data_IF_321351974204
#
_entry.id   IF_321351974204
#
_cell.length_a   1.000
_cell.length_b   1.000
_cell.length_c   1.000
_cell.angle_alpha   90.00
_cell.angle_beta   90.00
_cell.angle_gamma   90.00
#
_symmetry.space_group_name_H-M   'P 1'
#
loop_
_entity.id
_entity.type
_entity.pdbx_description
1 polymer ?
#
# COMPACT_ATOMS: atom_id res chain seq x y z
N UNK A 1 -11.71 3.30 -17.52
CA UNK A 1 -12.30 3.14 -16.76
C UNK A 1 -11.86 2.31 -15.19
N UNK A 2 -10.78 1.59 -15.29
CA UNK A 2 -10.27 0.99 -13.95
C UNK A 2 -9.52 1.73 -13.08
N UNK A 3 -8.92 2.77 -13.66
CA UNK A 3 -8.56 3.56 -12.82
C UNK A 3 -9.44 4.54 -11.73
N UNK A 4 -10.08 4.91 -12.44
CA UNK A 4 -11.90 5.96 -12.05
C UNK A 4 -12.34 4.71 -10.96
N UNK A 5 -12.21 3.61 -11.08
CA UNK A 5 -12.81 2.71 -9.66
C UNK A 5 -11.74 3.04 -8.54
N UNK A 6 -10.20 2.99 -8.81
CA UNK A 6 -9.22 3.26 -8.22
C UNK A 6 -9.26 4.45 -6.86
N UNK A 7 -9.75 5.87 -7.77
CA UNK A 7 -9.94 6.87 -8.01
C UNK A 7 -11.05 6.86 -6.57
N UNK A 8 -12.09 6.00 -6.46
CA UNK A 8 -12.85 6.51 -6.35
C UNK A 8 -13.08 5.91 -5.00
N UNK A 9 -12.24 5.01 -4.66
CA UNK A 9 -12.08 4.21 -3.33
C UNK A 9 -10.90 5.21 -2.78
N UNK A 10 -10.23 5.79 -3.68
CA UNK A 10 -9.11 7.23 -2.69
C UNK A 10 -10.21 8.17 -2.02
N UNK A 11 -10.91 8.75 -3.03
CA UNK A 11 -12.18 9.64 -2.66
C UNK A 11 -13.09 9.50 -1.40
N UNK A 12 -13.15 8.49 -0.97
CA UNK A 12 -14.28 7.76 0.04
C UNK A 12 -13.02 7.69 0.90
N UNK A 13 -11.97 8.03 1.02
CA UNK A 13 -10.95 7.55 2.06
C UNK A 13 -10.73 6.03 2.09
N UNK A 14 -10.75 5.13 1.48
CA UNK A 14 -10.35 3.62 1.33
C UNK A 14 -9.08 3.63 1.43
N UNK A 15 -7.99 4.55 0.81
CA UNK A 15 -6.51 3.91 0.68
C UNK A 15 -6.05 4.38 2.53
N UNK A 16 -6.33 5.17 3.09
CA UNK A 16 -6.08 6.09 4.31
C UNK A 16 -6.79 4.63 5.63
N UNK A 17 -7.98 4.01 5.38
CA UNK A 17 -8.12 2.76 5.91
C UNK A 17 -7.56 1.86 5.64
N UNK A 18 -7.38 1.64 4.11
CA UNK A 18 -5.93 0.23 4.14
C UNK A 18 -4.83 0.65 4.81
N UNK A 19 -4.26 1.80 4.99
CA UNK A 19 -2.82 1.93 5.41
C UNK A 19 -2.96 1.52 7.17
N UNK A 20 -4.21 2.04 8.13
CA UNK A 20 -4.60 1.67 9.34
C UNK A 20 -5.35 0.64 8.81
N UNK A 21 -5.55 -0.28 8.56
CA UNK A 21 -5.99 -1.78 8.10
C UNK A 21 -4.56 -2.43 8.69
N UNK A 22 -3.22 -2.34 7.85
CA UNK A 22 -1.91 -2.98 7.47
C UNK A 22 -0.83 -2.67 8.88
N UNK A 23 -1.06 -1.19 9.86
CA UNK A 23 -0.67 -0.41 10.53
C UNK A 23 -1.11 -1.20 11.74
N UNK A 24 -2.41 -1.33 11.90
CA UNK A 24 -2.65 -1.83 13.17
C UNK A 24 -3.16 -3.50 13.35
N UNK A 25 -3.31 -4.52 12.18
CA UNK A 25 -3.41 -5.61 12.38
C UNK A 25 -1.76 -6.69 13.00
N UNK A 26 -2.20 -7.37 13.64
CA UNK A 26 -1.20 -8.23 14.38
C UNK A 26 -1.11 -9.79 14.17
N UNK A 27 -1.81 -10.28 13.00
CA UNK A 27 -2.32 -11.57 11.92
C UNK A 27 -1.94 -11.34 10.60
N UNK A 28 -1.10 -12.06 10.19
CA UNK A 28 -0.67 -12.23 8.73
C UNK A 28 -1.66 -11.90 7.55
N UNK A 29 -2.72 -13.09 7.87
CA UNK A 29 -4.23 -12.82 6.99
C UNK A 29 -4.37 -11.45 6.88
N UNK A 30 -4.78 -10.51 7.67
CA UNK A 30 -5.13 -9.34 7.89
C UNK A 30 -4.09 -8.65 7.00
N UNK A 31 -2.86 -8.21 7.43
CA UNK A 31 -1.61 -7.73 6.49
C UNK A 31 -1.84 -8.44 5.16
N UNK A 32 -1.58 -9.84 4.55
CA UNK A 32 -2.00 -9.97 3.53
C UNK A 32 -3.18 -9.19 2.64
N UNK A 33 -4.12 -8.97 3.28
CA UNK A 33 -5.27 -8.62 2.21
C UNK A 33 -5.20 -7.32 2.17
N UNK A 34 -4.61 -6.49 3.58
CA UNK A 34 -4.37 -5.14 3.11
C UNK A 34 -3.10 -4.90 2.13
N UNK A 35 -2.12 -5.54 2.49
CA UNK A 35 -1.18 -5.29 1.76
C UNK A 35 -1.18 -5.42 -0.23
N UNK A 36 -2.27 -6.47 -0.43
CA UNK A 36 -2.45 -7.14 -1.78
C UNK A 36 -3.33 -5.57 -2.45
N UNK A 37 -4.53 -5.44 -1.79
CA UNK A 37 -5.63 -3.99 -1.32
C UNK A 37 -4.70 -2.76 -2.16
N UNK A 38 -3.95 -2.67 -1.09
CA UNK A 38 -2.21 -1.39 -1.76
C UNK A 38 -2.17 -1.42 -2.57
N UNK A 39 -1.41 -3.08 -3.29
CA UNK A 39 -0.86 -3.03 -4.38
C UNK A 39 -1.28 -2.95 -5.37
N UNK A 40 -3.12 -3.46 -5.54
CA UNK A 40 -4.19 -3.01 -6.32
C UNK A 40 -3.87 -1.83 -6.82
N UNK A 41 -4.46 -0.79 -6.03
CA UNK A 41 -4.60 0.56 -5.82
C UNK A 41 -2.98 1.40 -6.65
N UNK A 42 -1.87 0.26 -6.08
CA UNK A 42 -0.93 1.30 -6.34
C UNK A 42 -0.49 1.17 -8.02
N UNK A 43 -1.50 0.52 -8.85
CA UNK A 43 -1.67 0.80 -10.53
C UNK A 43 -1.93 1.95 -11.08
N UNK A 44 -2.20 3.23 -10.26
CA UNK A 44 -2.57 4.42 -10.76
C UNK A 44 -1.62 5.06 -9.78
N UNK A 45 -1.32 6.46 -10.35
CA UNK A 45 -0.26 7.09 -10.51
C UNK A 45 -1.41 8.33 -8.84
N UNK A 46 -1.79 8.36 -9.20
CA UNK A 46 -3.03 9.52 -8.83
C UNK A 46 -3.17 8.37 -7.18
N UNK A 47 -3.61 7.17 -7.04
CA UNK A 47 -3.89 6.47 -6.15
C UNK A 47 -2.73 6.55 -5.25
N UNK A 48 -1.15 6.01 -6.04
CA UNK A 48 0.12 6.16 -5.13
C UNK A 48 0.39 7.27 -4.39
N UNK A 49 0.24 8.64 -4.99
CA UNK A 49 0.03 9.91 -4.74
C UNK A 49 -0.57 9.92 -2.88
N UNK A 50 -2.04 9.47 -3.07
CA UNK A 50 -2.47 9.88 -2.02
C UNK A 50 -1.72 8.41 -0.79
N UNK A 51 -1.58 7.04 -1.36
CA UNK A 51 -1.06 6.30 -0.43
C UNK A 51 0.04 6.87 -0.04
N UNK A 52 1.41 7.62 -0.73
CA UNK A 52 2.33 8.86 -0.23
C UNK A 52 1.92 9.38 0.62
N UNK A 53 1.22 10.57 0.52
CA UNK A 53 0.71 11.42 1.55
C UNK A 53 0.15 10.56 2.82
N UNK A 54 -0.52 9.66 2.49
CA UNK A 54 -1.22 8.96 3.70
C UNK A 54 -0.15 7.95 4.69
N UNK A 55 1.40 8.56 4.14
CA UNK A 55 2.65 7.45 5.15
C UNK A 55 2.62 6.33 4.77
N UNK A 56 2.08 6.11 3.66
CA UNK A 56 2.18 4.29 3.09
C UNK A 56 3.62 4.33 2.74
N UNK A 57 4.70 4.61 2.95
CA UNK A 57 6.18 4.33 3.03
C UNK A 57 6.50 3.81 4.40
N UNK A 58 6.39 4.46 5.47
CA UNK A 58 6.78 4.27 6.58
C UNK A 58 6.11 2.94 7.38
N UNK A 59 4.53 3.28 7.03
CA UNK A 59 3.59 1.64 7.49
C UNK A 59 4.23 0.59 6.72
N UNK A 60 4.61 0.58 5.40
CA UNK A 60 4.89 -0.87 4.69
C UNK A 60 6.22 -1.24 5.08
N UNK A 61 6.95 -0.29 5.48
CA UNK A 61 8.31 -0.79 6.40
C UNK A 61 8.30 -1.22 7.53
N UNK A 62 7.49 -0.44 8.60
CA UNK A 62 7.27 -0.64 9.37
C UNK A 62 6.34 -2.66 9.49
N UNK A 63 5.95 -2.65 8.49
CA UNK A 63 4.89 -4.17 8.75
C UNK A 63 6.57 -5.62 8.40
N UNK A 64 5.94 -6.79 9.34
CA UNK A 64 7.26 -7.54 9.54
C UNK A 64 7.67 -7.98 8.32
N UNK A 65 8.65 -8.24 7.99
CA UNK A 65 9.18 -9.15 7.01
C UNK A 65 9.01 -11.03 6.86
N UNK A 66 8.66 -11.17 8.20
CA UNK A 66 8.65 -12.27 8.72
C UNK A 66 7.37 -13.46 8.25
N UNK A 67 6.92 -13.09 7.18
CA UNK A 67 6.02 -13.40 6.38
C UNK A 67 5.89 -14.94 5.84
N UNK A 68 5.12 -16.22 6.43
CA UNK A 68 5.15 -17.49 6.01
C UNK A 68 5.21 -17.54 4.51
N UNK A 69 4.56 -16.76 4.12
CA UNK A 69 3.74 -16.73 2.45
C UNK A 69 4.43 -15.07 1.97
N UNK A 70 5.45 -16.20 1.04
CA UNK A 70 6.50 -14.99 -0.01
C UNK A 70 5.56 -14.21 -1.16
N UNK A 71 4.12 -13.93 -1.41
CA UNK A 71 3.20 -13.29 -1.68
C UNK A 71 3.24 -12.72 -1.49
N UNK A 72 3.27 -11.70 0.48
CA UNK A 72 2.87 -11.15 1.30
C UNK A 72 4.44 -10.17 1.07
N UNK A 73 5.32 -10.77 1.06
CA UNK A 73 6.80 -10.14 0.80
C UNK A 73 6.88 -9.39 -0.82
N UNK A 74 6.10 -10.46 -1.73
CA UNK A 74 6.08 -9.76 -3.21
C UNK A 74 4.89 -8.18 -3.12
N UNK A 75 4.25 -8.31 -2.46
CA UNK A 75 3.55 -7.15 -2.37
C UNK A 75 4.09 -6.11 -1.53
N UNK A 76 5.07 -6.45 -0.75
CA UNK A 76 5.57 -5.38 0.23
C UNK A 76 6.81 -5.08 -0.64
N UNK A 77 7.40 -5.23 -1.30
CA UNK A 77 8.75 -5.20 -2.36
C UNK A 77 8.04 -4.37 -3.58
N UNK A 78 7.42 -4.88 -4.24
CA UNK A 78 6.51 -4.21 -5.26
C UNK A 78 6.00 -2.78 -4.93
N UNK A 79 5.27 -2.54 -3.91
CA UNK A 79 5.11 -1.20 -3.28
C UNK A 79 5.99 -0.43 -3.14
N UNK A 80 6.80 -0.85 -2.53
CA UNK A 80 8.11 0.35 -1.87
C UNK A 80 8.91 0.08 -3.58
N UNK A 81 9.45 -0.60 -4.17
CA UNK A 81 9.65 -0.08 -5.74
C UNK A 81 8.98 1.12 -6.67
N UNK A 82 7.16 0.70 -6.19
CA UNK A 82 6.46 1.46 -7.25
C UNK A 82 6.61 3.40 -6.77
N UNK A 83 7.19 3.52 -5.18
CA UNK A 83 7.03 4.51 -4.94
C UNK A 83 8.69 5.15 -5.22
N UNK A 84 9.28 4.03 -5.22
CA UNK A 84 10.74 4.63 -5.83
C UNK A 84 10.85 4.42 -7.11
N UNK A 85 10.09 4.10 -8.25
CA UNK A 85 10.01 4.28 -9.36
C UNK A 85 9.19 5.62 -9.86
N UNK A 86 8.55 6.51 -8.42
CA UNK A 86 8.13 7.62 -8.61
C UNK A 86 8.64 8.63 -7.71
N UNK A 87 9.78 8.52 -7.50
CA UNK A 87 10.88 9.29 -6.73
C UNK A 87 10.49 9.86 -5.15
N UNK A 88 8.99 8.84 -4.81
CA UNK A 88 8.82 9.17 -3.59
C UNK A 88 9.69 9.30 -2.23
N UNK A 89 10.40 8.27 -2.53
CA UNK A 89 11.33 7.66 -1.63
C UNK A 89 12.10 8.86 -1.03
N UNK A 90 12.95 9.84 -2.24
CA UNK A 90 13.54 10.61 -1.83
C UNK A 90 13.34 11.98 -1.09
N UNK A 91 11.98 12.55 -0.91
CA UNK A 91 11.07 13.55 -0.78
C UNK A 91 11.05 13.29 0.81
N UNK A 92 11.68 12.39 2.11
CA UNK A 92 11.43 11.89 3.51
C UNK A 92 12.14 12.91 4.32
#
# INVERSE_FOLDING_TARGET
MIDQRRMKIVEIGGAQELLNMLGSARDERTQKEALKALSALSKSDEAVKALHNGGAISVIKSTPDTFEDAEIGAYKSNLLKRFQDLRYDISS
#
